data_IF_356756386213
#
_entry.id   IF_356756386213
#
_cell.length_a   1.000
_cell.length_b   1.000
_cell.length_c   1.000
_cell.angle_alpha   90.00
_cell.angle_beta   90.00
_cell.angle_gamma   90.00
#
_symmetry.space_group_name_H-M   'P 1'
#
loop_
_entity.id
_entity.type
_entity.pdbx_description
1 polymer ?
#
# COMPACT_ATOMS: atom_id res chain seq x y z
N UNK A 1 19.05 1.18 -62.66
CA UNK A 1 18.47 1.76 -62.36
C UNK A 1 18.11 1.18 -61.32
N UNK A 2 18.91 0.83 -59.85
CA UNK A 2 18.95 0.30 -58.89
C UNK A 2 17.82 0.63 -57.91
N UNK A 3 17.31 -0.24 -57.20
CA UNK A 3 15.75 -0.02 -56.14
C UNK A 3 16.52 0.04 -54.94
N UNK A 4 16.46 1.06 -54.44
CA UNK A 4 16.92 1.40 -52.71
C UNK A 4 15.87 1.25 -52.12
N UNK A 5 15.71 -0.21 -51.31
CA UNK A 5 14.42 -0.31 -50.22
C UNK A 5 15.16 -0.14 -48.69
N UNK A 6 14.39 1.49 -48.48
CA UNK A 6 14.79 1.64 -46.89
C UNK A 6 14.08 0.47 -46.01
N UNK A 7 15.04 -0.50 -45.14
CA UNK A 7 14.56 -0.95 -44.48
C UNK A 7 15.10 0.07 -43.47
N UNK A 8 13.27 0.28 -42.62
CA UNK A 8 13.42 1.28 -41.33
C UNK A 8 14.18 0.10 -39.93
N UNK A 9 15.29 0.57 -39.74
CA UNK A 9 16.04 -0.25 -38.37
C UNK A 9 15.26 0.07 -37.26
N UNK A 10 14.71 -0.83 -36.89
CA UNK A 10 13.87 -0.43 -35.51
C UNK A 10 15.30 -0.38 -34.25
N UNK A 11 14.94 0.66 -33.84
CA UNK A 11 15.48 1.17 -32.63
C UNK A 11 15.80 0.44 -31.25
N UNK A 12 16.61 -0.16 -30.70
CA UNK A 12 17.06 -1.09 -30.29
C UNK A 12 17.24 -0.52 -28.80
N UNK A 13 16.54 -1.08 -28.13
CA UNK A 13 16.17 -0.96 -26.10
C UNK A 13 16.79 0.09 -25.43
N UNK A 14 16.38 0.85 -24.87
CA UNK A 14 16.63 2.19 -23.84
C UNK A 14 16.65 1.38 -22.13
N UNK A 15 15.45 0.56 -22.24
CA UNK A 15 15.39 -0.13 -20.52
C UNK A 15 14.66 -1.53 -21.21
N UNK A 16 15.04 -2.00 -20.04
CA UNK A 16 14.43 -3.81 -19.84
C UNK A 16 13.93 -3.73 -18.58
N UNK A 17 12.98 -4.24 -18.49
CA UNK A 17 12.06 -4.78 -16.89
C UNK A 17 11.30 -6.11 -17.06
N UNK A 18 12.00 -7.16 -16.52
CA UNK A 18 11.59 -7.92 -16.59
C UNK A 18 11.64 -9.12 -15.24
N UNK A 19 9.95 -8.90 -14.58
CA UNK A 19 9.69 -9.79 -13.43
C UNK A 19 9.57 -11.14 -13.54
N UNK A 20 10.17 -11.66 -12.59
CA UNK A 20 10.10 -13.75 -13.16
C UNK A 20 9.66 -13.98 -11.73
N UNK A 21 9.31 -15.12 -11.22
CA UNK A 21 8.76 -15.72 -9.77
C UNK A 21 8.59 -16.97 -10.04
N UNK A 22 9.24 -18.38 -9.06
CA UNK A 22 8.90 -19.49 -8.93
C UNK A 22 7.27 -19.35 -8.67
N UNK A 23 6.21 -18.59 -9.11
CA UNK A 23 5.09 -18.43 -9.12
C UNK A 23 4.16 -19.48 -8.27
N UNK A 24 4.18 -20.71 -7.70
CA UNK A 24 3.37 -21.62 -6.83
C UNK A 24 3.68 -21.31 -5.33
N UNK A 25 2.82 -21.23 -4.74
CA UNK A 25 2.46 -20.77 -3.14
C UNK A 25 1.58 -22.05 -2.39
N UNK A 26 2.38 -22.71 -1.90
CA UNK A 26 1.44 -23.75 -0.88
C UNK A 26 1.25 -23.06 0.37
N UNK A 27 0.38 -22.91 0.71
CA UNK A 27 -0.60 -22.39 2.01
C UNK A 27 -1.23 -23.25 2.77
N UNK A 28 -0.56 -24.44 3.60
CA UNK A 28 -0.78 -25.34 4.67
C UNK A 28 -1.31 -25.47 5.94
N UNK A 29 -1.13 -24.10 6.05
CA UNK A 29 -1.30 -23.67 7.67
C UNK A 29 -2.28 -22.32 7.91
N UNK A 30 -3.58 -22.50 9.02
CA UNK A 30 -4.11 -20.85 9.47
C UNK A 30 -2.96 -19.84 10.02
N UNK A 31 -1.48 -20.32 9.99
CA UNK A 31 -0.25 -19.36 10.25
C UNK A 31 0.22 -18.50 8.92
N UNK A 32 -0.63 -18.76 7.85
CA UNK A 32 -0.35 -18.19 6.59
C UNK A 32 0.75 -18.43 6.03
N UNK A 33 1.44 -17.80 5.09
CA UNK A 33 2.91 -18.46 4.36
C UNK A 33 3.71 -17.13 3.89
N UNK A 34 4.59 -17.36 4.53
CA UNK A 34 5.93 -16.55 3.11
C UNK A 34 6.84 -17.44 2.34
N UNK A 35 6.92 -16.71 1.52
CA UNK A 35 8.02 -17.73 0.85
C UNK A 35 9.16 -17.53 0.70
N UNK A 36 9.69 -18.01 0.34
CA UNK A 36 11.15 -17.81 0.37
C UNK A 36 11.72 -16.18 0.00
N UNK A 37 13.34 -15.65 0.25
CA UNK A 37 13.60 -14.51 0.31
C UNK A 37 13.45 -13.74 -1.40
N UNK A 38 13.68 -14.64 -2.54
CA UNK A 38 13.61 -14.70 -4.02
C UNK A 38 13.35 -15.20 -4.77
N UNK A 39 11.69 -15.74 -3.94
CA UNK A 39 10.25 -15.92 -4.66
C UNK A 39 9.99 -14.84 -6.16
N UNK A 40 10.34 -13.47 -6.14
CA UNK A 40 10.15 -12.85 -7.20
C UNK A 40 11.52 -12.21 -7.58
N UNK A 41 12.13 -12.10 -8.65
CA UNK A 41 13.15 -11.62 -9.06
C UNK A 41 12.78 -10.35 -9.87
N UNK A 42 13.25 -9.14 -10.20
CA UNK A 42 12.89 -7.97 -11.20
C UNK A 42 14.14 -7.48 -11.39
N UNK A 43 14.06 -8.37 -12.64
CA UNK A 43 15.60 -7.68 -13.33
C UNK A 43 15.61 -6.20 -14.20
N UNK A 44 16.27 -5.36 -14.01
CA UNK A 44 16.58 -4.29 -14.79
C UNK A 44 17.60 -4.17 -15.61
N UNK A 45 17.70 -4.22 -16.86
CA UNK A 45 18.82 -4.39 -17.97
C UNK A 45 18.58 -2.54 -18.42
N UNK A 46 19.93 -2.03 -18.96
CA UNK A 46 19.64 -0.67 -19.10
C UNK A 46 21.24 -0.92 -20.15
N UNK A 47 20.86 0.08 -21.43
CA UNK A 47 21.89 -0.48 -22.70
C UNK A 47 21.42 0.57 -23.52
N UNK A 48 22.12 1.28 -24.21
CA UNK A 48 21.84 2.57 -25.08
C UNK A 48 23.14 2.68 -25.84
N UNK A 49 22.65 3.33 -27.02
CA UNK A 49 23.81 4.05 -27.85
C UNK A 49 24.15 5.41 -27.40
N UNK A 50 23.30 6.04 -26.77
CA UNK A 50 23.19 7.04 -25.60
C UNK A 50 23.34 7.16 -24.50
N UNK A 51 23.69 8.13 -23.91
CA UNK A 51 23.63 8.01 -22.13
C UNK A 51 22.25 7.86 -21.86
N UNK A 52 21.74 6.85 -20.69
CA UNK A 52 20.41 7.27 -19.86
C UNK A 52 20.00 7.84 -19.02
N UNK A 53 19.03 8.58 -18.16
CA UNK A 53 19.41 8.97 -17.11
C UNK A 53 17.88 9.55 -16.92
N UNK A 54 17.49 8.35 -16.26
CA UNK A 54 15.48 8.66 -15.45
C UNK A 54 15.57 8.83 -14.28
N UNK A 55 15.02 9.85 -13.94
CA UNK A 55 14.90 10.11 -12.47
C UNK A 55 13.26 9.94 -12.17
N UNK A 56 13.68 10.13 -10.63
CA UNK A 56 12.06 9.90 -10.39
C UNK A 56 11.25 8.90 -10.56
N UNK A 57 11.67 7.69 -11.15
CA UNK A 57 11.20 6.22 -11.38
C UNK A 57 10.35 5.73 -10.62
N UNK A 58 8.98 5.15 -11.02
CA UNK A 58 8.34 4.38 -10.08
C UNK A 58 7.81 2.74 -10.24
N UNK A 59 7.50 1.92 -9.55
CA UNK A 59 6.92 0.73 -10.10
C UNK A 59 6.20 0.48 -9.33
N UNK A 60 4.84 0.25 -9.81
CA UNK A 60 3.70 -0.55 -9.06
C UNK A 60 3.71 -2.17 -9.46
N UNK A 61 2.41 -1.98 -8.54
CA UNK A 61 1.83 -4.06 -9.03
C UNK A 61 0.26 -3.53 -8.43
N UNK A 62 -0.70 -4.14 -9.55
CA UNK A 62 -2.08 -4.20 -9.18
C UNK A 62 -2.67 -5.69 -9.85
N UNK A 63 -4.01 -6.08 -9.52
CA UNK A 63 -4.47 -6.98 -8.92
C UNK A 63 -5.18 -7.14 -10.79
N UNK A 64 -5.88 -7.31 -11.62
CA UNK A 64 -6.06 -7.85 -12.54
C UNK A 64 -7.52 -7.89 -12.60
N UNK A 65 -7.46 -9.22 -11.89
CA UNK A 65 -9.03 -9.27 -11.72
C UNK A 65 -9.42 -9.82 -10.13
N UNK A 66 -10.24 -10.30 -9.54
CA UNK A 66 -10.58 -10.96 -8.70
C UNK A 66 -9.91 -12.45 -8.36
N UNK A 67 -9.23 -12.71 -6.91
CA UNK A 67 -9.01 -14.10 -6.89
C UNK A 67 -9.56 -15.21 -6.74
N UNK A 68 -9.91 -15.80 -7.67
CA UNK A 68 -11.10 -16.73 -7.46
C UNK A 68 -10.48 -18.52 -7.66
N UNK A 69 -11.44 -19.48 -7.30
CA UNK A 69 -10.56 -20.73 -7.81
C UNK A 69 -11.05 -21.04 -8.89
N UNK A 70 -9.42 -21.20 -9.88
CA UNK A 70 -9.49 -22.11 -10.67
C UNK A 70 -9.23 -23.72 -11.24
N UNK A 71 -9.38 -24.41 -10.26
CA UNK A 71 -9.83 -25.66 -9.58
C UNK A 71 -9.56 -25.78 -8.60
N UNK A 72 -10.57 -27.14 -7.95
CA UNK A 72 -10.98 -27.63 -6.64
C UNK A 72 -12.35 -26.66 -5.74
N UNK A 73 -13.00 -25.44 -6.97
CA UNK A 73 -14.08 -24.73 -6.07
C UNK A 73 -14.89 -25.57 -6.48
N UNK A 74 -16.16 -24.41 -5.93
CA UNK A 74 -15.91 -23.53 -5.70
C UNK A 74 -15.59 -23.61 -3.76
N UNK A 75 -15.12 -21.81 -3.23
CA UNK A 75 -14.34 -22.10 -1.98
C UNK A 75 -15.79 -21.64 -1.22
N UNK A 76 -15.14 -22.34 0.00
CA UNK A 76 -16.56 -22.61 1.19
C UNK A 76 -17.08 -21.26 1.42
N UNK A 77 -16.37 -20.14 1.96
CA UNK A 77 -17.11 -18.91 1.59
C UNK A 77 -18.09 -18.20 0.35
N UNK A 78 -17.85 -18.76 -0.78
CA UNK A 78 -18.45 -18.61 -1.82
C UNK A 78 -17.79 -16.68 -2.04
N UNK A 79 -16.75 -16.55 -1.45
CA UNK A 79 -16.18 -15.00 -2.51
C UNK A 79 -14.68 -15.26 -3.09
N UNK A 80 -14.05 -14.30 -3.36
CA UNK A 80 -12.83 -14.10 -3.96
C UNK A 80 -11.94 -13.75 -3.01
N UNK A 81 -10.68 -14.40 -2.85
CA UNK A 81 -9.84 -14.46 -1.80
C UNK A 81 -9.41 -13.26 -1.55
N UNK A 82 -8.93 -12.47 -0.33
CA UNK A 82 -8.92 -10.87 0.12
C UNK A 82 -7.68 -10.76 -0.40
N UNK A 83 -7.29 -9.65 -1.57
CA UNK A 83 -6.23 -9.59 -1.92
C UNK A 83 -5.84 -8.62 -0.92
N UNK A 84 -5.97 -8.04 0.33
CA UNK A 84 -5.97 -7.14 0.86
C UNK A 84 -4.94 -8.42 1.97
N UNK A 85 -5.13 -9.50 2.28
CA UNK A 85 -4.36 -10.56 2.92
C UNK A 85 -3.19 -10.92 2.18
N UNK A 86 -2.51 -10.30 0.82
CA UNK A 86 -1.33 -10.78 0.42
C UNK A 86 -0.62 -9.72 0.32
N UNK A 87 0.82 -9.47 0.68
CA UNK A 87 1.43 -8.67 0.71
C UNK A 87 2.94 -8.74 -0.04
N UNK A 88 3.51 -8.21 -0.64
CA UNK A 88 5.22 -8.09 -1.13
C UNK A 88 5.64 -7.28 -0.32
N UNK A 89 6.99 -7.82 -0.49
CA UNK A 89 8.00 -7.48 0.42
C UNK A 89 9.34 -7.27 -0.36
N UNK A 90 10.25 -6.17 -0.28
CA UNK A 90 11.55 -6.25 -0.44
C UNK A 90 12.83 -7.00 0.38
N UNK A 91 13.45 -7.57 -0.24
CA UNK A 91 14.34 -8.87 0.76
C UNK A 91 15.90 -8.17 0.43
N UNK A 92 15.95 -8.45 -0.48
CA UNK A 92 17.37 -8.51 -1.01
C UNK A 92 17.63 -8.04 -2.49
N UNK A 93 19.19 -7.59 -2.61
CA UNK A 93 19.73 -7.50 -3.97
C UNK A 93 20.92 -7.62 -4.30
N UNK A 94 21.19 -7.58 -5.74
CA UNK A 94 22.77 -8.07 -6.18
C UNK A 94 23.43 -7.36 -5.72
N UNK A 95 23.31 -6.46 -4.85
CA UNK A 95 24.40 -4.93 -4.37
C UNK A 95 25.11 -4.33 -5.70
N UNK A 96 23.94 -4.36 -6.97
CA UNK A 96 25.12 -3.23 -8.33
C UNK A 96 24.84 -1.44 -7.25
N UNK A 97 25.90 -1.08 -7.50
CA UNK A 97 26.16 0.38 -6.99
C UNK A 97 25.32 1.33 -7.92
N UNK A 98 24.65 0.51 -9.00
CA UNK A 98 24.34 1.35 -10.22
C UNK A 98 22.69 1.02 -9.87
N UNK A 99 21.82 0.39 -9.33
CA UNK A 99 21.02 0.20 -9.24
C UNK A 99 20.74 -0.42 -7.86
N UNK A 100 20.44 -0.52 -6.43
CA UNK A 100 19.77 -1.07 -5.27
C UNK A 100 18.67 -0.83 -4.55
N UNK A 101 18.48 -1.73 -3.32
CA UNK A 101 17.75 -1.70 -3.00
C UNK A 101 17.19 -0.12 -1.90
N UNK A 102 18.82 -0.03 -1.58
CA UNK A 102 19.19 1.05 -0.53
C UNK A 102 19.05 2.31 -0.85
N UNK A 103 19.69 2.14 -2.39
CA UNK A 103 19.76 3.60 -3.40
C UNK A 103 18.49 4.12 -3.60
N UNK A 104 18.12 3.18 -4.07
CA UNK A 104 16.21 3.30 -4.75
C UNK A 104 15.47 4.03 -3.71
N UNK A 105 15.71 3.89 -2.35
CA UNK A 105 14.91 3.95 -1.21
C UNK A 105 13.78 2.69 -0.73
N UNK A 106 14.23 1.88 -0.87
CA UNK A 106 12.76 0.91 -1.49
C UNK A 106 12.51 0.55 0.10
N UNK A 107 10.98 0.79 0.48
CA UNK A 107 10.79 0.10 2.16
C UNK A 107 10.82 -1.46 1.91
N UNK A 108 10.84 -1.46 3.16
CA UNK A 108 11.30 -2.99 3.58
C UNK A 108 9.90 -3.81 4.36
N UNK A 109 9.19 -2.29 4.52
CA UNK A 109 7.68 -2.89 4.94
C UNK A 109 7.08 -4.30 3.53
N UNK A 110 5.79 -4.72 4.68
CA UNK A 110 5.05 -5.50 3.85
C UNK A 110 3.96 -4.52 2.69
N UNK A 111 4.14 -4.54 1.93
CA UNK A 111 3.35 -3.48 0.71
C UNK A 111 1.72 -4.72 0.70
N UNK A 112 0.86 -4.67 1.08
CA UNK A 112 -0.59 -4.93 0.72
C UNK A 112 -1.08 -4.75 -0.71
N UNK A 113 -1.64 -5.56 -0.91
CA UNK A 113 -2.03 -5.73 -2.55
C UNK A 113 -3.62 -4.89 -2.15
N UNK A 114 -3.94 -4.27 -3.24
CA UNK A 114 -5.69 -3.55 -3.19
C UNK A 114 -6.65 -4.36 -3.96
N UNK A 115 -8.04 -4.53 -3.83
CA UNK A 115 -9.01 -5.26 -4.39
C UNK A 115 -8.82 -4.26 -5.14
N UNK A 116 -8.28 -3.22 -5.64
CA UNK A 116 -9.28 -2.45 -7.04
C UNK A 116 -7.33 -1.02 -6.95
N UNK A 117 -7.48 -0.46 -8.40
CA UNK A 117 -6.25 0.28 -8.13
C UNK A 117 -4.98 -0.02 -8.15
N UNK A 118 -3.71 0.83 -8.27
CA UNK A 118 -2.45 0.24 -8.50
C UNK A 118 -2.07 0.61 -6.69
N UNK A 119 -1.01 -0.33 -6.54
CA UNK A 119 0.14 0.00 -5.47
C UNK A 119 1.36 0.16 -5.56
N UNK A 120 2.11 1.32 -5.35
CA UNK A 120 3.31 1.44 -5.48
C UNK A 120 4.06 0.36 -4.45
N UNK A 121 5.09 -0.52 -5.42
CA UNK A 121 6.05 -1.02 -4.63
C UNK A 121 7.51 -0.31 -4.29
N UNK A 122 7.83 0.81 -5.03
CA UNK A 122 8.47 2.32 -5.33
C UNK A 122 7.45 3.12 -6.00
N UNK A 123 7.47 4.11 -5.04
CA UNK A 123 6.65 5.05 -5.55
C UNK A 123 7.44 6.09 -5.92
N UNK A 124 8.65 6.75 -5.63
CA UNK A 124 9.43 7.32 -6.19
C UNK A 124 11.21 7.16 -6.02
N UNK A 125 12.09 6.20 -6.55
CA UNK A 125 12.98 5.95 -6.60
C UNK A 125 13.91 7.48 -6.34
N UNK A 126 15.07 7.07 -5.36
CA UNK A 126 16.01 8.36 -5.01
C UNK A 126 17.50 7.73 -5.98
N UNK A 127 17.18 6.83 -6.48
CA UNK A 127 18.43 6.45 -7.35
C UNK A 127 17.75 6.61 -8.76
N UNK A 128 18.31 6.85 -10.15
CA UNK A 128 17.74 7.11 -11.30
C UNK A 128 18.46 6.06 -11.94
N UNK A 129 17.47 5.29 -12.90
CA UNK A 129 17.88 4.43 -13.55
C UNK A 129 18.76 4.95 -14.51
N UNK A 130 20.19 4.37 -14.98
CA UNK A 130 21.58 5.19 -15.34
C UNK A 130 22.32 3.80 -16.35
N UNK A 131 22.06 4.78 -17.36
CA UNK A 131 23.77 3.75 -18.10
C UNK A 131 24.74 4.84 -19.04
N UNK A 132 25.65 4.31 -18.95
CA UNK A 132 26.26 5.05 -19.94
C UNK A 132 26.51 4.85 -21.75
N UNK A 133 26.43 5.81 -22.17
CA UNK A 133 26.66 5.32 -23.64
C UNK A 133 27.58 4.20 -24.41
N UNK A 134 27.01 3.30 -24.69
CA UNK A 134 27.50 1.66 -25.20
C UNK A 134 28.02 1.12 -23.93
N UNK A 135 27.31 1.18 -22.71
CA UNK A 135 27.87 0.33 -21.83
C UNK A 135 26.22 -0.30 -21.81
N UNK A 136 26.13 -2.13 -21.02
CA UNK A 136 25.46 -2.41 -20.84
C UNK A 136 25.23 -2.58 -19.10
N UNK A 137 24.08 -2.56 -18.38
CA UNK A 137 24.12 -2.67 -16.76
C UNK A 137 22.89 -3.75 -17.01
N UNK A 138 23.39 -4.39 -15.76
CA UNK A 138 22.10 -5.36 -15.04
C UNK A 138 22.40 -5.38 -13.65
N UNK A 139 20.54 -5.23 -13.31
CA UNK A 139 20.49 -5.22 -11.55
C UNK A 139 19.29 -5.70 -11.56
N UNK A 140 19.59 -7.13 -10.38
CA UNK A 140 18.39 -7.74 -9.80
C UNK A 140 18.06 -7.47 -8.46
N UNK A 141 17.14 -6.67 -8.54
CA UNK A 141 15.92 -6.88 -7.34
C UNK A 141 15.25 -8.15 -6.42
N UNK A 142 14.96 -8.56 -5.38
CA UNK A 142 14.48 -9.66 -4.87
C UNK A 142 13.28 -9.20 -4.14
N UNK A 143 12.25 -10.41 -4.08
CA UNK A 143 10.93 -9.71 -3.28
C UNK A 143 10.55 -10.93 -2.60
N UNK A 144 9.81 -10.99 -1.79
CA UNK A 144 8.62 -12.49 -1.32
C UNK A 144 7.40 -11.77 -1.57
N UNK A 145 6.04 -13.06 -1.61
CA UNK A 145 5.03 -12.66 -1.37
C UNK A 145 4.45 -13.71 0.23
N UNK A 146 3.85 -12.63 1.08
CA UNK A 146 3.31 -13.27 1.96
C UNK A 146 1.78 -13.36 1.95
N UNK A 147 1.07 -14.55 2.54
CA UNK A 147 -0.07 -14.44 2.56
C UNK A 147 -0.17 -14.21 4.30
N UNK A 148 -1.43 -13.71 4.88
CA UNK A 148 -1.35 -13.00 6.39
C UNK A 148 -2.15 -14.50 7.03
N UNK A 149 -1.72 -14.77 8.48
CA UNK A 149 -2.48 -15.48 8.96
C UNK A 149 -4.02 -14.68 9.70
N UNK A 150 -4.46 -16.16 9.47
CA UNK A 150 -5.88 -16.20 9.86
C UNK A 150 -7.19 -17.05 9.64
N UNK A 151 -7.86 -16.95 10.71
CA UNK A 151 -9.19 -18.18 10.82
C UNK A 151 -10.26 -17.77 9.48
N UNK A 152 -9.69 -16.65 8.83
CA UNK A 152 -10.39 -16.38 7.31
C UNK A 152 -9.99 -16.78 6.32
N UNK A 153 -9.22 -18.37 6.43
CA UNK A 153 -8.15 -19.05 5.90
C UNK A 153 -9.44 -20.54 5.70
N UNK A 154 -10.02 -20.72 6.50
CA UNK A 154 -11.02 -21.31 6.47
C UNK A 154 -12.43 -21.31 5.34
N UNK A 155 -12.67 -20.02 5.66
CA UNK A 155 -13.63 -20.04 4.48
C UNK A 155 -13.26 -19.75 2.71
N UNK A 156 -11.71 -20.05 2.70
CA UNK A 156 -10.82 -20.38 1.44
C UNK A 156 -10.30 -21.67 0.64
N UNK A 157 -10.81 -22.96 1.80
CA UNK A 157 -10.51 -24.12 1.54
C UNK A 157 -11.73 -24.51 0.16
N UNK A 158 -11.49 -26.21 0.18
CA UNK A 158 -12.15 -26.34 -1.31
C UNK A 158 -14.03 -26.10 -0.57
N UNK A 159 -14.97 -26.38 -1.27
CA UNK A 159 -16.36 -26.66 -0.73
C UNK A 159 -17.12 -27.68 -1.05
N UNK A 160 -16.49 -28.19 -1.91
CA UNK A 160 -16.90 -29.35 -3.00
C UNK A 160 -16.28 -30.39 -1.90
N UNK A 161 -15.44 -31.05 -1.73
CA UNK A 161 -15.83 -32.18 -0.47
C UNK A 161 -14.10 -31.62 0.87
N UNK A 162 -14.32 -32.70 1.38
CA UNK A 162 -13.22 -32.57 2.28
C UNK A 162 -11.90 -32.96 1.79
N UNK A 163 -12.00 -33.88 1.10
CA UNK A 163 -10.61 -34.03 0.06
C UNK A 163 -10.31 -33.36 -0.73
N UNK A 164 -10.50 -32.19 -0.91
CA UNK A 164 -10.53 -31.41 -2.20
C UNK A 164 -9.49 -30.55 -1.90
N UNK A 165 -8.48 -30.35 -2.66
CA UNK A 165 -7.45 -29.08 -2.61
C UNK A 165 -7.86 -27.95 -3.95
N UNK A 166 -8.12 -26.93 -3.22
CA UNK A 166 -8.31 -26.19 -4.31
C UNK A 166 -6.86 -25.21 -4.51
N UNK A 167 -6.81 -24.42 -5.95
CA UNK A 167 -6.02 -23.35 -6.76
C UNK A 167 -6.69 -22.51 -7.01
N UNK A 168 -5.88 -21.41 -6.59
CA UNK A 168 -6.07 -19.61 -6.86
C UNK A 168 -5.16 -19.24 -7.96
N UNK A 169 -5.94 -18.49 -8.83
CA UNK A 169 -4.51 -17.69 -9.56
C UNK A 169 -4.40 -16.19 -9.50
N UNK A 170 -3.76 -15.73 -8.74
CA UNK A 170 -3.73 -14.27 -8.50
C UNK A 170 -2.90 -13.38 -9.68
N UNK A 171 -3.76 -13.15 -10.38
CA UNK A 171 -2.67 -12.52 -11.94
C UNK A 171 -2.72 -10.74 -11.40
N UNK A 172 -1.59 -10.88 -11.41
CA UNK A 172 -0.44 -9.41 -10.88
C UNK A 172 0.28 -8.73 -12.41
N UNK A 173 0.16 -7.84 -12.52
CA UNK A 173 0.28 -6.66 -13.67
C UNK A 173 1.57 -5.43 -12.53
N UNK A 174 3.01 -6.22 -13.09
CA UNK A 174 3.92 -4.75 -12.27
C UNK A 174 4.04 -3.66 -13.60
N UNK A 175 4.09 -2.64 -13.66
CA UNK A 175 4.28 -1.60 -14.30
C UNK A 175 5.32 -0.44 -13.79
N UNK A 176 6.25 -0.58 -14.77
CA UNK A 176 7.46 0.56 -14.85
C UNK A 176 7.28 1.52 -15.48
N UNK A 177 7.24 2.90 -14.48
CA UNK A 177 7.10 4.07 -15.18
C UNK A 177 8.41 5.20 -15.08
N UNK A 178 8.78 5.95 -15.89
CA UNK A 178 9.84 6.65 -15.89
C UNK A 178 9.07 7.98 -15.43
N UNK A 179 9.91 9.14 -15.70
CA UNK A 179 9.65 10.21 -15.44
C UNK A 179 8.21 10.78 -15.56
N UNK A 180 7.31 11.35 -14.81
CA UNK A 180 5.83 12.27 -14.86
C UNK A 180 4.91 10.78 -14.99
N UNK A 181 5.47 9.58 -14.11
CA UNK A 181 4.30 8.55 -14.45
C UNK A 181 4.39 7.95 -16.09
N UNK A 182 5.22 8.37 -16.63
CA UNK A 182 4.83 7.68 -18.18
C UNK A 182 5.13 5.97 -18.72
N UNK A 183 4.70 5.32 -18.24
CA UNK A 183 5.23 4.14 -18.55
C UNK A 183 5.98 3.63 -19.63
N UNK A 184 7.04 3.02 -18.91
CA UNK A 184 8.22 2.23 -19.48
C UNK A 184 7.69 0.92 -20.17
N UNK A 185 7.60 0.00 -19.45
CA UNK A 185 7.28 -1.50 -19.61
C UNK A 185 6.09 -1.88 -18.60
N UNK A 186 5.07 -2.76 -18.84
CA UNK A 186 4.37 -3.43 -18.34
C UNK A 186 4.56 -5.26 -18.28
N UNK A 187 4.18 -5.59 -17.45
CA UNK A 187 4.58 -7.09 -17.35
C UNK A 187 2.91 -7.91 -16.54
N UNK A 188 2.91 -9.11 -16.94
CA UNK A 188 1.87 -9.79 -15.94
C UNK A 188 2.46 -11.10 -15.33
N UNK A 189 2.45 -11.43 -14.07
CA UNK A 189 3.14 -12.46 -13.58
C UNK A 189 1.80 -13.11 -12.67
N UNK A 190 1.21 -14.50 -13.49
CA UNK A 190 0.13 -15.05 -12.74
C UNK A 190 0.75 -16.17 -11.55
N UNK A 191 0.56 -16.37 -10.46
CA UNK A 191 1.05 -16.62 -9.02
C UNK A 191 -0.44 -17.65 -8.77
N UNK A 192 0.29 -19.07 -8.81
CA UNK A 192 -1.24 -19.60 -8.13
C UNK A 192 -0.74 -20.51 -6.56
N UNK A 193 -2.17 -20.15 -5.93
CA UNK A 193 -2.11 -20.51 -4.70
C UNK A 193 -2.69 -21.72 -4.17
N UNK A 194 -2.01 -22.42 -3.98
CA UNK A 194 -2.91 -24.00 -3.63
C UNK A 194 -3.00 -24.08 -1.89
N UNK A 195 -3.93 -24.31 -2.34
CA UNK A 195 -4.57 -24.58 -0.72
C UNK A 195 -5.39 -26.17 -0.70
N UNK A 196 -4.47 -27.17 0.47
CA UNK A 196 -4.75 -28.31 0.65
C UNK A 196 -6.36 -28.42 1.53
N UNK A 197 -6.97 -29.65 1.67
CA UNK A 197 -8.28 -29.64 1.81
C UNK A 197 -8.56 -29.02 3.33
N UNK A 198 -7.18 -29.33 4.39
CA UNK A 198 -7.38 -28.96 5.63
C UNK A 198 -6.00 -28.63 5.81
N UNK A 199 -6.01 -27.31 6.99
CA UNK A 199 -4.98 -26.59 7.04
C UNK A 199 -4.36 -26.83 8.45
N UNK A 200 -3.50 -26.92 8.83
CA UNK A 200 -2.70 -27.26 10.31
C UNK A 200 -2.57 -25.91 11.38
N UNK A 201 -2.75 -25.83 12.68
CA UNK A 201 -2.73 -24.46 13.13
C UNK A 201 -3.79 -24.01 13.35
N UNK A 202 -5.01 -24.70 13.36
CA UNK A 202 -6.16 -23.78 13.39
C UNK A 202 -6.85 -23.44 14.69
N UNK A 203 -6.04 -24.18 15.71
CA UNK A 203 -6.23 -23.39 17.30
C UNK A 203 -5.16 -22.06 17.81
N UNK A 204 -4.22 -22.30 17.08
CA UNK A 204 -3.13 -21.11 17.51
C UNK A 204 -3.70 -19.76 16.47
N UNK A 205 -4.94 -19.73 16.18
CA UNK A 205 -5.47 -18.69 15.20
C UNK A 205 -6.87 -18.60 15.54
N UNK A 206 -7.40 -19.13 16.41
CA UNK A 206 -8.63 -18.98 17.22
C UNK A 206 -8.74 -18.03 17.75
N UNK A 207 -8.37 -16.94 17.98
CA UNK A 207 -8.90 -15.58 18.35
C UNK A 207 -8.18 -14.71 16.98
N UNK A 208 -9.57 -14.62 16.11
CA UNK A 208 -10.01 -13.06 15.79
C UNK A 208 -9.73 -12.33 16.94
N UNK A 209 -8.73 -10.83 16.53
CA UNK A 209 -8.56 -10.45 17.44
C UNK A 209 -9.31 -9.86 18.06
N UNK A 210 -9.75 -9.73 19.33
CA UNK A 210 -11.06 -9.10 19.95
C UNK A 210 -11.00 -7.30 19.21
N UNK A 211 -9.76 -6.50 19.32
CA UNK A 211 -9.85 -5.73 18.35
C UNK A 211 -8.96 -5.43 17.39
N UNK A 212 -9.31 -4.83 16.37
CA UNK A 212 -8.96 -4.70 15.05
C UNK A 212 -8.81 -3.05 14.99
N UNK A 213 -7.88 -2.38 14.14
CA UNK A 213 -7.98 -1.24 13.64
C UNK A 213 -7.53 -0.88 12.43
N UNK A 214 -7.58 -1.09 11.30
CA UNK A 214 -7.12 -0.80 9.89
C UNK A 214 -7.24 0.51 9.40
N UNK A 215 -6.56 1.31 8.97
CA UNK A 215 -6.36 2.38 7.78
C UNK A 215 -6.45 2.37 6.37
N UNK A 216 -7.36 2.57 5.95
CA UNK A 216 -7.80 2.53 4.59
C UNK A 216 -6.57 2.96 3.85
N UNK A 217 -6.14 2.70 2.66
CA UNK A 217 -5.34 3.33 1.34
C UNK A 217 -5.64 4.56 1.28
N UNK A 218 -6.52 4.60 1.29
CA UNK A 218 -7.10 6.10 0.80
C UNK A 218 -7.06 7.64 1.91
N UNK A 219 -6.83 6.76 2.97
CA UNK A 219 -6.62 8.12 4.40
C UNK A 219 -4.84 7.44 5.03
N UNK A 220 -4.12 6.84 4.36
CA UNK A 220 -2.52 6.74 4.28
C UNK A 220 -1.94 8.16 4.08
N UNK A 221 -2.41 8.91 2.99
CA UNK A 221 -1.90 10.47 2.70
C UNK A 221 -3.12 11.23 2.30
N UNK A 222 -3.14 11.86 3.31
CA UNK A 222 -4.00 13.32 3.28
C UNK A 222 -3.54 14.49 2.86
N UNK A 223 -3.67 15.16 2.08
CA UNK A 223 -3.73 16.16 0.78
C UNK A 223 -4.75 17.62 1.30
N UNK A 224 -4.06 18.13 2.11
CA UNK A 224 -4.97 19.57 2.05
C UNK A 224 -4.31 20.78 1.60
N UNK A 225 -5.41 21.61 0.30
CA UNK A 225 -4.50 22.15 -0.98
C UNK A 225 -4.89 23.93 -0.66
N UNK A 226 -4.07 24.58 -0.09
CA UNK A 226 -4.87 26.06 -0.16
C UNK A 226 -4.09 26.77 -1.57
N UNK A 227 -5.23 26.63 -2.82
CA UNK A 227 -5.60 27.20 -4.03
C UNK A 227 -6.04 29.00 -3.88
N UNK A 228 -7.26 29.06 -3.49
CA UNK A 228 -7.21 30.38 -3.42
C UNK A 228 -7.28 30.94 -2.68
N UNK A 229 -7.20 32.63 -2.52
CA UNK A 229 -6.90 33.33 -1.29
C UNK A 229 -8.24 33.29 0.14
N UNK A 230 -9.37 32.43 -0.77
CA UNK A 230 -10.28 31.82 0.01
C UNK A 230 -10.09 30.89 0.94
N UNK A 231 -9.28 30.65 0.71
CA UNK A 231 -8.54 28.88 1.03
C UNK A 231 -7.75 29.34 2.41
N UNK A 232 -7.24 30.86 2.04
CA UNK A 232 -6.04 31.29 3.12
C UNK A 232 -7.19 31.72 4.35
N UNK A 233 -8.22 32.10 3.92
CA UNK A 233 -8.85 32.75 4.80
C UNK A 233 -10.25 32.21 6.05
N UNK A 234 -10.78 31.03 5.25
CA UNK A 234 -11.19 30.15 5.86
C UNK A 234 -10.88 28.78 6.03
N UNK A 235 -9.88 28.76 5.40
CA UNK A 235 -9.34 27.34 5.70
C UNK A 235 -9.15 25.96 4.68
N UNK A 236 -8.94 24.86 5.07
CA UNK A 236 -9.35 23.68 4.04
C UNK A 236 -9.73 23.35 4.58
N UNK A 237 -10.77 21.90 4.14
CA UNK A 237 -11.37 20.84 4.77
C UNK A 237 -11.33 19.94 3.77
N UNK A 238 -11.19 18.53 4.06
CA UNK A 238 -10.63 17.29 3.47
C UNK A 238 -11.50 15.92 4.39
N UNK A 239 -12.81 15.78 3.80
CA UNK A 239 -12.66 14.33 3.83
C UNK A 239 -12.68 13.34 3.34
N UNK A 240 -11.66 12.18 4.21
CA UNK A 240 -11.08 11.17 3.91
C UNK A 240 -12.94 10.05 4.04
N UNK A 241 -13.03 9.39 3.23
CA UNK A 241 -13.97 8.61 3.05
C UNK A 241 -13.88 6.84 3.60
N UNK A 242 -14.14 6.29 4.44
CA UNK A 242 -14.31 4.89 4.84
C UNK A 242 -12.48 4.98 5.42
N UNK A 243 -12.08 5.71 6.30
CA UNK A 243 -10.45 5.67 6.40
C UNK A 243 -10.14 5.04 7.39
N UNK A 244 -10.97 4.35 8.49
CA UNK A 244 -10.89 3.49 9.34
C UNK A 244 -11.92 2.48 9.84
N UNK A 245 -11.78 1.28 10.02
CA UNK A 245 -12.45 0.50 10.01
C UNK A 245 -12.11 -0.09 11.72
N UNK A 246 -12.76 -0.61 12.06
CA UNK A 246 -12.78 -1.15 13.70
C UNK A 246 -13.22 -2.35 13.99
N UNK A 247 -13.25 -3.45 14.31
CA UNK A 247 -13.85 -4.03 15.14
C UNK A 247 -13.19 -4.41 16.56
N UNK A 248 -14.08 -4.92 17.43
CA UNK A 248 -13.99 -4.85 18.94
C UNK A 248 -14.99 -5.89 19.52
N UNK A 249 -14.65 -6.20 20.44
CA UNK A 249 -16.05 -6.96 21.99
C UNK A 249 -16.20 -6.06 23.00
N UNK A 250 -15.85 -5.17 23.05
CA UNK A 250 -15.98 -3.60 24.22
C UNK A 250 -15.84 -2.44 23.61
N UNK A 251 -16.16 -1.74 24.94
CA UNK A 251 -16.39 -0.40 24.21
C UNK A 251 -14.85 0.05 24.00
N UNK A 252 -14.78 1.29 23.36
CA UNK A 252 -13.50 1.49 22.80
C UNK A 252 -13.40 2.81 22.73
N UNK A 253 -11.47 3.11 22.67
CA UNK A 253 -11.86 4.70 22.17
C UNK A 253 -10.30 4.78 20.87
N UNK A 254 -10.99 5.32 19.67
CA UNK A 254 -9.99 5.63 18.89
C UNK A 254 -8.96 7.06 19.53
N UNK A 255 -7.51 7.06 19.42
CA UNK A 255 -6.83 8.11 19.87
C UNK A 255 -5.98 8.58 19.08
N UNK A 256 -5.57 9.72 18.68
CA UNK A 256 -4.72 10.11 17.85
C UNK A 256 -3.70 11.27 18.66
N UNK A 257 -2.55 11.26 18.31
CA UNK A 257 -1.24 12.21 17.88
C UNK A 257 -0.27 12.41 17.07
N UNK A 258 0.35 13.07 17.18
CA UNK A 258 1.56 13.59 16.28
C UNK A 258 2.26 13.05 16.54
N UNK A 259 3.24 12.36 15.66
CA UNK A 259 4.92 12.36 16.01
C UNK A 259 5.66 13.26 15.87
N UNK A 260 5.66 13.99 15.47
CA UNK A 260 6.20 15.13 15.24
C UNK A 260 5.63 16.66 15.71
N UNK A 261 6.42 17.40 16.78
CA UNK A 261 6.24 18.58 17.07
C UNK A 261 5.48 19.88 16.37
N UNK A 262 5.46 19.75 15.01
CA UNK A 262 5.58 20.66 14.10
C UNK A 262 5.17 20.10 12.80
N UNK A 263 4.56 20.57 11.76
CA UNK A 263 4.62 20.38 10.31
C UNK A 263 5.26 20.93 9.73
N UNK A 264 6.25 19.64 9.24
CA UNK A 264 7.64 20.12 8.64
C UNK A 264 7.79 20.50 7.43
N UNK A 265 8.42 21.16 6.64
CA UNK A 265 8.67 21.75 5.63
C UNK A 265 10.05 20.78 4.87
N UNK A 266 10.49 20.65 3.95
CA UNK A 266 12.10 20.10 3.23
C UNK A 266 12.78 20.89 3.36
N UNK A 267 12.50 22.41 3.85
CA UNK A 267 13.61 23.41 3.83
C UNK A 267 12.88 24.58 4.81
N UNK A 268 13.51 24.81 5.60
CA UNK A 268 12.97 26.22 6.09
C UNK A 268 12.01 25.95 7.56
N UNK A 269 11.55 27.02 8.30
CA UNK A 269 10.84 26.88 9.43
C UNK A 269 9.35 25.45 9.35
N UNK A 270 8.92 25.27 10.45
CA UNK A 270 7.68 24.27 10.53
C UNK A 270 6.37 25.32 10.48
N UNK A 271 5.44 24.97 10.25
CA UNK A 271 4.41 25.57 10.86
C UNK A 271 3.89 24.71 12.22
N UNK A 272 3.18 25.09 13.46
CA UNK A 272 2.55 24.54 14.02
C UNK A 272 1.38 23.37 14.28
N UNK A 273 1.41 22.80 14.85
CA UNK A 273 0.06 21.62 14.86
C UNK A 273 -0.94 22.45 15.08
N UNK A 274 -1.32 23.25 15.31
CA UNK A 274 -2.36 24.17 16.30
C UNK A 274 -3.38 24.29 15.00
N UNK A 275 -2.41 24.55 13.87
CA UNK A 275 -4.05 24.66 12.34
C UNK A 275 -4.60 23.49 12.30
N UNK A 276 -4.18 22.36 12.42
CA UNK A 276 -4.73 21.01 11.93
C UNK A 276 -5.43 20.49 13.17
N UNK A 277 -6.44 20.81 12.43
CA UNK A 277 -7.84 19.98 13.52
C UNK A 277 -8.42 18.49 13.13
N UNK A 278 -8.89 17.62 13.62
CA UNK A 278 -9.27 16.17 12.81
C UNK A 278 -10.53 16.33 13.76
N UNK A 279 -11.47 15.71 13.18
CA UNK A 279 -12.77 14.97 13.46
C UNK A 279 -13.00 13.66 12.75
N UNK A 280 -13.92 12.80 13.44
CA UNK A 280 -14.02 11.04 13.52
C UNK A 280 -15.38 11.15 12.88
N UNK A 281 -15.81 10.93 11.61
CA UNK A 281 -17.16 10.74 11.54
C UNK A 281 -17.25 9.49 11.31
N UNK A 282 -18.65 8.81 11.86
CA UNK A 282 -19.40 7.52 12.24
C UNK A 282 -19.99 7.36 10.98
N UNK A 283 -19.40 6.62 10.06
CA UNK A 283 -20.24 5.99 8.94
C UNK A 283 -20.89 4.79 9.16
N UNK A 284 -20.43 3.82 8.60
CA UNK A 284 -21.35 2.59 8.58
C UNK A 284 -21.49 1.80 9.70
N UNK A 285 -22.16 1.13 10.78
CA UNK A 285 -21.98 0.24 11.91
C UNK A 285 -21.81 1.38 13.13
N UNK A 286 -21.32 2.51 12.85
CA UNK A 286 -21.14 3.28 13.81
C UNK A 286 -21.91 3.97 14.71
N UNK A 287 -22.77 2.87 15.69
CA UNK A 287 -23.88 3.13 16.39
C UNK A 287 -23.42 3.38 18.01
N UNK A 288 -23.69 3.95 18.80
CA UNK A 288 -23.22 4.30 20.40
C UNK A 288 -21.88 4.85 20.25
N UNK A 289 -21.85 6.48 19.74
CA UNK A 289 -20.95 7.41 19.93
C UNK A 289 -20.81 7.52 21.41
N UNK A 290 -20.19 7.50 22.06
CA UNK A 290 -20.21 8.09 23.60
C UNK A 290 -19.11 9.16 23.70
N UNK A 291 -18.66 9.69 22.82
CA UNK A 291 -17.72 11.08 22.72
C UNK A 291 -17.10 11.28 21.29
N UNK A 292 -17.04 12.36 20.82
CA UNK A 292 -16.61 12.74 19.23
C UNK A 292 -16.08 14.29 19.64
N UNK A 293 -15.20 14.62 19.96
CA UNK A 293 -14.61 15.88 20.07
C UNK A 293 -13.93 16.09 18.30
N UNK A 294 -14.16 17.33 17.78
CA UNK A 294 -13.06 17.91 17.26
C UNK A 294 -11.91 18.19 17.78
N UNK A 295 -10.86 17.53 17.32
CA UNK A 295 -9.40 17.96 18.09
C UNK A 295 -8.64 18.60 17.53
N UNK A 296 -7.74 19.49 18.07
CA UNK A 296 -6.68 20.42 17.09
C UNK A 296 -5.61 19.06 17.46
N UNK A 297 -4.52 19.62 16.52
CA UNK A 297 -3.34 18.13 16.69
C UNK A 297 -2.57 18.80 17.77
N UNK A 298 -1.80 17.35 18.21
CA UNK A 298 -0.65 17.80 19.13
C UNK A 298 0.42 16.56 19.30
N UNK A 299 0.92 16.80 19.82
CA UNK A 299 2.06 15.41 20.42
C UNK A 299 1.39 14.23 21.42
N UNK A 300 0.37 14.99 22.05
CA UNK A 300 -0.32 14.60 23.39
C UNK A 300 -1.17 13.95 22.79
N UNK A 301 -1.76 12.63 23.03
CA UNK A 301 -2.54 11.66 22.84
C UNK A 301 -3.97 12.09 23.56
N UNK A 302 -4.70 12.61 22.63
CA UNK A 302 -5.90 12.50 22.56
C UNK A 302 -7.25 11.70 22.08
N UNK A 303 -7.98 11.82 22.72
CA UNK A 303 -9.42 10.39 22.42
C UNK A 303 -9.99 11.53 21.23
N UNK A 304 -10.35 11.48 19.92
CA UNK A 304 -10.47 11.47 18.66
C UNK A 304 -11.67 11.02 18.80
N UNK A 305 -12.12 9.45 19.29
CA UNK A 305 -13.55 9.06 19.26
C UNK A 305 -13.49 7.81 20.36
N UNK A 306 -15.30 7.71 20.75
CA UNK A 306 -15.18 6.94 21.87
C UNK A 306 -16.41 5.94 21.16
N UNK A 307 -16.50 5.02 20.93
CA UNK A 307 -17.92 4.25 20.76
C UNK A 307 -18.09 2.68 21.41
N UNK A 308 -19.44 2.28 21.59
CA UNK A 308 -19.87 1.10 22.37
C UNK A 308 -19.59 -0.14 21.28
N UNK A 309 -19.32 -1.17 21.96
CA UNK A 309 -18.92 -2.81 21.31
C UNK A 309 -19.88 -3.57 22.45
N UNK A 310 -19.96 -4.57 21.68
CA UNK A 310 -20.20 -6.19 22.82
C UNK A 310 -19.90 -7.12 21.29
N UNK A 311 -19.69 -6.98 20.39
CA UNK A 311 -19.29 -7.79 19.23
C UNK A 311 -18.42 -7.47 18.08
N UNK A 312 -17.26 -8.45 18.11
CA UNK A 312 -16.45 -7.93 17.38
C UNK A 312 -16.66 -8.45 16.13
N UNK A 313 -17.49 -9.39 15.37
CA UNK A 313 -18.00 -9.70 14.11
C UNK A 313 -18.84 -8.38 13.58
N UNK A 314 -19.01 -7.08 14.06
CA UNK A 314 -19.85 -5.67 13.41
C UNK A 314 -18.19 -4.89 12.58
N UNK A 315 -18.20 -4.84 12.12
CA UNK A 315 -17.71 -3.74 11.59
C UNK A 315 -17.61 -2.75 11.22
N UNK A 316 -17.40 -1.46 11.98
CA UNK A 316 -17.41 -0.03 12.52
C UNK A 316 -16.82 0.46 11.20
N UNK A 317 -17.08 1.34 10.61
CA UNK A 317 -16.41 2.28 9.59
C UNK A 317 -16.45 3.74 9.69
N UNK A 318 -15.37 4.35 9.81
CA UNK A 318 -15.35 5.98 10.04
C UNK A 318 -14.57 6.56 8.66
N UNK A 319 -15.07 7.75 8.76
CA UNK A 319 -14.37 8.88 7.66
C UNK A 319 -13.57 9.76 8.94
N UNK A 320 -12.65 10.32 8.12
CA UNK A 320 -12.04 11.41 8.54
C UNK A 320 -12.17 12.42 8.36
N UNK A 321 -12.08 13.55 9.21
CA UNK A 321 -12.28 15.24 8.49
C UNK A 321 -11.13 15.67 9.06
N UNK A 322 -9.71 16.23 7.99
CA UNK A 322 -9.27 17.41 8.33
C UNK A 322 -9.43 18.22 8.44
N UNK A 323 -8.77 19.37 8.91
CA UNK A 323 -8.85 20.57 8.53
C UNK A 323 -7.47 21.73 8.82
N UNK A 324 -7.43 22.51 7.94
CA UNK A 324 -6.65 23.31 8.32
C UNK A 324 -6.70 25.04 8.42
N UNK A 325 -6.58 25.59 9.38
CA UNK A 325 -7.08 26.93 9.19
C UNK A 325 -5.78 27.88 9.65
N UNK A 326 -4.78 28.65 8.90
CA UNK A 326 -4.09 29.43 9.40
C UNK A 326 -4.57 30.95 10.14
N UNK A 327 -3.90 31.26 11.18
CA UNK A 327 -4.23 32.59 11.81
C UNK A 327 -3.58 33.55 10.90
N UNK A 328 -4.17 35.24 10.78
CA UNK A 328 -3.64 36.16 10.42
C UNK A 328 -2.16 36.17 10.33
N UNK A 329 -1.26 36.15 11.62
CA UNK A 329 -0.15 36.00 11.49
C UNK A 329 0.65 35.01 10.81
N UNK A 330 0.05 33.65 11.07
CA UNK A 330 0.44 32.40 10.36
C UNK A 330 0.41 32.77 8.84
N UNK A 331 -1.09 33.03 8.48
CA UNK A 331 -0.83 33.08 6.92
C UNK A 331 -0.08 34.42 6.54
N UNK A 332 0.60 35.33 6.90
CA UNK A 332 1.29 36.42 6.47
C UNK A 332 3.08 35.77 6.49
N UNK A 333 3.37 35.28 7.38
CA UNK A 333 4.64 34.17 7.48
C UNK A 333 5.04 33.16 6.99
N UNK A 334 3.65 32.17 6.56
CA UNK A 334 4.40 30.93 5.78
C UNK A 334 4.19 30.97 4.34
N UNK A 335 5.50 30.23 4.19
CA UNK A 335 6.09 29.71 2.73
C UNK A 335 5.56 29.39 1.94
N UNK A 336 5.17 29.48 0.80
CA UNK A 336 4.89 28.73 -0.28
C UNK A 336 5.37 26.83 -0.17
N UNK A 337 5.20 25.72 -0.18
CA UNK A 337 5.60 24.58 -0.13
C UNK A 337 4.74 23.68 0.40
N UNK A 338 5.60 22.10 0.33
CA UNK A 338 4.65 21.42 0.68
C UNK A 338 5.12 21.08 2.46
N UNK A 339 4.34 21.13 3.27
CA UNK A 339 4.20 20.66 4.76
C UNK A 339 4.06 19.38 4.65
N UNK A 340 4.50 18.79 5.66
CA UNK A 340 4.45 16.88 5.90
C UNK A 340 4.15 16.93 7.73
N UNK A 341 3.69 15.96 7.96
CA UNK A 341 3.17 15.49 9.52
C UNK A 341 3.04 14.50 9.22
N UNK A 342 3.36 13.27 10.20
CA UNK A 342 3.27 11.99 10.53
C UNK A 342 2.37 11.72 11.52
N UNK A 343 1.07 11.22 11.51
CA UNK A 343 0.23 10.77 12.43
C UNK A 343 0.26 9.43 13.26
N UNK A 344 -0.32 9.41 14.32
CA UNK A 344 -0.16 7.97 14.75
C UNK A 344 -1.99 7.43 15.68
N UNK A 345 -2.03 6.46 14.70
CA UNK A 345 -3.56 6.44 15.65
C UNK A 345 -3.79 4.76 15.95
N UNK A 346 -4.34 4.92 17.34
CA UNK A 346 -4.27 4.24 18.28
C UNK A 346 -5.53 3.45 18.78
N UNK A 347 -5.71 1.89 18.91
CA UNK A 347 -7.23 1.86 19.25
C UNK A 347 -6.94 1.42 20.68
N UNK A 348 -8.02 1.81 21.63
CA UNK A 348 -7.93 1.12 23.00
C UNK A 348 -8.82 0.63 23.49
N UNK A 349 -9.02 -0.28 24.33
CA UNK A 349 -10.62 -1.16 24.69
C UNK A 349 -10.82 -0.24 26.15
N UNK A 350 -11.99 -0.15 26.36
CA UNK A 350 -12.67 0.37 27.67
C UNK A 350 -13.23 -0.64 28.76
#
# INVERSE_FOLDING_TARGET
>A
MLILLAASLSGKAQISFRPWSNNYIELTSYLGKSTLPQFNTFQFQMGSQSNINIPNWSLSVRLLSPIIPVSGGPNKSGKPFPADKISLRWTEDDNQAHLNLNGIGASRNDIFLANSGEVFLIEKSNQPLRAEMNYHSSALLFGMVKIAQGKYLEGFVSGVSENTRIVYDIPLQFTLYGANRKVIESHVLTYQLHIPPKLTDGGAVEVEPDYSLQVDAGAIEASLQFFTRQHYIDGVKLLVQNAIRVNSNTDYELRVKSLDPEIRRTTGEGLPLSLLSLQVIPALGGAGTITNPKIQLSTIEQVAYAGQSKDKNVVRTFNIQYEANLTRSQSLTARPGNYTVSLLYLLMPK
#
